data_IF_548103019981
#
_entry.id   IF_548103019981
#
_cell.length_a   1.000
_cell.length_b   1.000
_cell.length_c   1.000
_cell.angle_alpha   90.00
_cell.angle_beta   90.00
_cell.angle_gamma   90.00
#
_symmetry.space_group_name_H-M   'P 1'
#
loop_
_entity.id
_entity.type
_entity.pdbx_description
1 polymer ?
#
# COMPACT_ATOMS: atom_id res chain seq x y z
N UNK A 1 9.04 -14.39 -7.10
CA UNK A 1 8.66 -12.84 -6.68
C UNK A 1 7.25 -12.89 -7.38
N UNK A 2 6.33 -12.24 -6.90
CA UNK A 2 4.66 -12.29 -7.86
C UNK A 2 4.70 -11.00 -8.43
N UNK A 3 3.83 -10.79 -9.41
CA UNK A 3 3.29 -9.29 -9.59
C UNK A 3 2.01 -9.21 -9.16
N UNK A 4 1.57 -8.05 -8.58
CA UNK A 4 0.62 -7.64 -8.37
C UNK A 4 0.19 -6.16 -9.18
N UNK A 5 -1.14 -5.48 -8.97
CA UNK A 5 -1.57 -4.32 -9.71
C UNK A 5 -1.87 -3.43 -8.50
N UNK A 6 -1.61 -2.00 -8.98
CA UNK A 6 -1.98 -1.24 -7.41
C UNK A 6 -3.09 -0.34 -8.65
N UNK A 7 -4.18 0.04 -8.08
CA UNK A 7 -5.16 0.90 -8.60
C UNK A 7 -5.27 2.28 -8.33
N UNK A 8 -4.43 2.00 -7.05
CA UNK A 8 -4.49 3.52 -6.29
C UNK A 8 -6.33 3.82 -6.01
N UNK A 9 -6.32 5.05 -5.73
CA UNK A 9 -7.93 5.65 -5.35
C UNK A 9 -8.38 6.39 -7.13
N UNK A 10 -9.37 6.08 -7.10
CA UNK A 10 -10.10 6.96 -8.40
C UNK A 10 -9.97 8.61 -8.47
N UNK A 11 -8.96 8.57 -9.19
CA UNK A 11 -9.11 10.21 -9.93
C UNK A 11 -10.05 10.45 -10.54
N UNK A 12 -9.77 12.04 -11.39
CA UNK A 12 -10.45 12.48 -12.24
C UNK A 12 -10.19 12.00 -13.95
N UNK A 13 -8.99 11.39 -13.70
CA UNK A 13 -8.42 10.74 -15.40
C UNK A 13 -9.31 9.35 -15.43
N UNK A 14 -9.58 8.58 -14.20
CA UNK A 14 -10.13 7.18 -14.56
C UNK A 14 -11.49 6.63 -13.96
N UNK A 15 -12.11 5.91 -14.46
CA UNK A 15 -13.52 5.53 -13.77
C UNK A 15 -13.63 4.42 -13.19
N UNK A 16 -14.82 4.04 -12.27
CA UNK A 16 -14.98 2.57 -12.01
C UNK A 16 -14.79 1.61 -13.13
N UNK A 17 -14.83 1.65 -14.36
CA UNK A 17 -15.37 0.87 -15.24
C UNK A 17 -13.55 0.72 -15.98
N UNK A 18 -13.15 1.68 -15.63
CA UNK A 18 -10.91 1.60 -16.25
C UNK A 18 -10.60 0.59 -15.29
N UNK A 19 -10.68 0.97 -13.66
CA UNK A 19 -10.25 0.16 -12.90
C UNK A 19 -10.83 -1.60 -12.74
N UNK A 20 -12.28 -1.66 -13.07
CA UNK A 20 -12.98 -3.22 -13.34
C UNK A 20 -12.14 -3.67 -14.60
N UNK A 21 -11.86 -3.07 -15.73
CA UNK A 21 -11.66 -3.44 -16.73
C UNK A 21 -9.98 -3.79 -16.65
N UNK A 22 -9.20 -3.25 -15.71
CA UNK A 22 -7.65 -3.24 -15.43
C UNK A 22 -7.52 -4.18 -14.32
N UNK A 23 -8.15 -4.58 -13.22
CA UNK A 23 -8.52 -5.92 -12.29
C UNK A 23 -8.97 -7.36 -13.23
N UNK A 24 -9.67 -7.11 -14.14
CA UNK A 24 -10.10 -8.43 -15.30
C UNK A 24 -8.53 -8.60 -16.01
N UNK A 25 -8.22 -7.59 -16.52
CA UNK A 25 -6.56 -7.94 -17.77
C UNK A 25 -5.85 -7.96 -16.95
N UNK A 26 -5.17 -8.04 -15.48
CA UNK A 26 -4.67 -8.48 -14.72
C UNK A 26 -4.50 -9.95 -14.13
N UNK A 27 -6.22 -10.54 -14.10
CA UNK A 27 -6.42 -11.81 -13.32
C UNK A 27 -6.13 -12.91 -14.65
N UNK A 28 -6.28 -12.28 -16.01
CA UNK A 28 -6.25 -13.08 -17.19
C UNK A 28 -4.93 -12.88 -17.49
N UNK A 29 -3.86 -12.22 -16.78
CA UNK A 29 -2.58 -12.38 -16.93
C UNK A 29 -1.84 -13.04 -15.97
N UNK A 30 -2.21 -13.32 -15.28
CA UNK A 30 -2.13 -13.96 -13.97
C UNK A 30 -1.40 -13.43 -12.73
N UNK A 31 -1.31 -11.86 -12.49
CA UNK A 31 -1.43 -11.26 -11.27
C UNK A 31 -2.03 -11.68 -10.38
N UNK A 32 -1.21 -11.71 -9.22
CA UNK A 32 -1.44 -12.34 -8.16
C UNK A 32 -2.48 -11.62 -7.10
N UNK A 33 -2.56 -10.19 -7.11
CA UNK A 33 -3.30 -9.58 -6.31
C UNK A 33 -3.19 -8.10 -7.03
N UNK A 34 -4.91 -7.44 -6.66
CA UNK A 34 -5.04 -6.32 -7.01
C UNK A 34 -5.24 -5.38 -5.93
N UNK A 35 -4.28 -4.32 -5.83
CA UNK A 35 -4.51 -3.19 -4.68
C UNK A 35 -5.13 -1.92 -5.30
N UNK A 36 -6.48 -1.96 -4.48
CA UNK A 36 -7.12 -0.68 -4.14
C UNK A 36 -6.64 0.72 -3.07
N UNK A 37 -6.50 1.27 -2.74
CA UNK A 37 -6.54 2.65 -1.65
C UNK A 37 -8.10 3.79 -1.50
N UNK A 38 -7.77 4.45 -0.44
CA UNK A 38 -8.80 4.74 -0.29
C UNK A 38 -7.85 6.12 0.81
N UNK A 39 -8.26 7.57 0.36
CA UNK A 39 -7.92 8.83 1.32
C UNK A 39 -8.91 9.16 1.63
N UNK A 40 -9.28 9.95 0.62
CA UNK A 40 -10.49 11.19 0.91
C UNK A 40 -11.25 11.80 -0.45
N UNK A 41 -10.68 10.22 -1.37
CA UNK A 41 -11.37 9.96 -2.84
C UNK A 41 -12.32 8.37 -2.38
N UNK A 42 -12.49 7.84 -3.41
CA UNK A 42 -12.43 6.81 -3.79
C UNK A 42 -12.84 5.59 -2.24
N UNK A 43 -14.21 5.17 -2.00
CA UNK A 43 -13.87 4.11 -0.70
C UNK A 43 -13.54 2.61 -0.86
N UNK A 44 -12.23 2.36 -0.76
CA UNK A 44 -11.94 1.12 -1.29
C UNK A 44 -12.38 -0.79 -1.35
N UNK A 45 -13.58 -0.63 -0.12
CA UNK A 45 -14.18 -1.42 0.34
C UNK A 45 -15.34 -1.43 -1.04
N UNK A 46 -16.02 -0.58 -1.30
CA UNK A 46 -17.25 -0.60 -2.47
C UNK A 46 -16.03 -1.03 -3.59
N UNK A 47 -15.16 -0.91 -3.96
CA UNK A 47 -14.60 -0.69 -5.29
C UNK A 47 -14.04 -2.47 -5.26
N UNK A 48 -12.98 -2.94 -4.12
CA UNK A 48 -12.82 -4.31 -3.97
C UNK A 48 -14.01 -5.31 -4.01
N UNK A 49 -15.10 -4.97 -3.10
CA UNK A 49 -16.50 -5.71 -3.41
C UNK A 49 -16.82 -6.02 -4.59
N UNK A 50 -16.72 -5.08 -5.80
CA UNK A 50 -17.60 -4.79 -7.05
C UNK A 50 -16.05 -5.92 -8.08
N UNK A 51 -14.97 -5.28 -7.72
CA UNK A 51 -14.05 -6.50 -8.43
C UNK A 51 -14.06 -8.21 -8.10
N UNK A 52 -14.45 -7.99 -7.15
CA UNK A 52 -14.42 -9.49 -6.31
C UNK A 52 -15.74 -10.06 -6.81
N UNK A 53 -16.49 -9.85 -7.26
CA UNK A 53 -17.56 -10.51 -8.23
C UNK A 53 -17.41 -10.91 -9.69
N UNK A 54 -16.62 -10.08 -9.95
CA UNK A 54 -16.13 -9.73 -11.67
C UNK A 54 -14.23 -10.49 -12.11
N UNK A 55 -14.25 -11.00 -10.94
CA UNK A 55 -12.54 -11.81 -11.10
C UNK A 55 -12.53 -12.84 -10.51
N UNK A 56 -11.55 -14.20 -10.71
CA UNK A 56 -11.70 -15.27 -10.56
C UNK A 56 -10.51 -15.79 -9.49
N UNK A 57 -9.34 -15.40 -10.17
CA UNK A 57 -8.25 -16.04 -8.71
C UNK A 57 -7.82 -14.86 -8.24
N UNK A 58 -7.66 -13.37 -8.79
CA UNK A 58 -6.76 -12.64 -8.46
C UNK A 58 -7.26 -12.36 -6.67
N UNK A 59 -6.06 -11.83 -6.22
CA UNK A 59 -6.36 -12.03 -4.26
C UNK A 59 -6.92 -10.21 -4.63
N UNK A 60 -7.39 -9.65 -3.46
CA UNK A 60 -8.10 -8.52 -3.57
C UNK A 60 -7.67 -8.10 -2.48
N UNK A 61 -6.48 -6.86 -2.69
CA UNK A 61 -5.87 -6.08 -1.56
C UNK A 61 -6.60 -4.92 -1.04
N UNK A 62 -6.95 -4.19 0.23
CA UNK A 62 -6.61 -3.00 0.31
C UNK A 62 -5.25 -2.28 0.35
N UNK A 63 -5.03 -1.06 -0.16
CA UNK A 63 -3.84 -0.53 -0.02
C UNK A 63 -3.53 0.69 0.48
N UNK A 64 -4.20 1.06 1.39
CA UNK A 64 -4.57 0.64 2.60
C UNK A 64 -6.45 1.11 3.25
N UNK A 65 -6.84 0.61 4.05
CA UNK A 65 -8.26 0.07 4.50
C UNK A 65 -7.60 1.52 5.99
N UNK A 66 -7.94 3.02 5.94
CA UNK A 66 -7.52 3.85 6.77
C UNK A 66 -7.98 3.23 7.89
N UNK A 67 -7.07 3.18 9.17
CA UNK A 67 -7.48 2.86 10.79
C UNK A 67 -8.12 4.14 11.31
N UNK A 68 -8.29 5.02 11.07
CA UNK A 68 -8.97 6.21 11.93
C UNK A 68 -10.36 6.65 10.93
N UNK A 69 -10.75 6.13 9.95
CA UNK A 69 -12.13 5.86 9.37
C UNK A 69 -12.79 4.78 9.85
N UNK A 70 -12.63 3.76 10.45
CA UNK A 70 -13.40 2.74 11.12
C UNK A 70 -13.39 2.25 11.88
N UNK A 71 -14.07 1.80 13.08
CA UNK A 71 -13.58 0.45 14.23
C UNK A 71 -13.33 -0.41 13.85
N UNK A 72 -11.77 -0.98 14.87
CA UNK A 72 -11.47 -2.67 14.67
C UNK A 72 -12.68 -3.28 14.21
N UNK A 73 -13.34 -3.30 15.08
CA UNK A 73 -14.71 -4.54 14.77
C UNK A 73 -15.81 -4.55 13.34
N UNK A 74 -15.57 -3.09 13.15
CA UNK A 74 -16.02 -2.83 11.62
C UNK A 74 -15.08 -3.24 10.23
N UNK A 75 -13.75 -3.17 10.51
CA UNK A 75 -13.00 -3.72 9.77
C UNK A 75 -12.94 -5.26 9.92
N UNK A 76 -12.99 -5.88 11.20
CA UNK A 76 -12.84 -7.18 11.03
C UNK A 76 -14.25 -8.15 10.07
N UNK A 77 -15.09 -7.33 10.09
CA UNK A 77 -16.51 -7.64 9.72
C UNK A 77 -16.64 -7.48 8.19
N UNK A 78 -16.01 -6.44 7.82
CA UNK A 78 -15.55 -5.77 6.21
C UNK A 78 -14.63 -6.97 5.47
N UNK A 79 -13.63 -7.50 6.76
CA UNK A 79 -12.06 -8.57 5.90
C UNK A 79 -13.20 -9.57 5.53
N UNK A 80 -13.58 -10.14 6.91
CA UNK A 80 -14.42 -11.41 6.46
C UNK A 80 -15.50 -11.61 5.69
N UNK A 81 -16.41 -10.39 5.29
CA UNK A 81 -17.78 -10.45 4.47
C UNK A 81 -16.30 -9.96 3.37
N UNK A 82 -15.83 -9.81 2.59
CA UNK A 82 -14.90 -9.73 1.35
C UNK A 82 -14.51 -10.86 1.10
N UNK A 83 -13.73 -11.40 2.28
CA UNK A 83 -13.03 -12.95 1.75
C UNK A 83 -13.74 -13.90 2.04
N UNK A 84 -14.90 -14.06 2.12
CA UNK A 84 -16.52 -14.44 1.76
C UNK A 84 -16.85 -14.42 0.77
N UNK A 85 -17.14 -13.22 0.64
CA UNK A 85 -17.54 -12.71 -1.45
C UNK A 85 -16.39 -13.26 -2.29
N UNK A 86 -15.51 -13.27 -1.96
CA UNK A 86 -13.90 -13.33 -2.78
C UNK A 86 -13.31 -14.90 -2.90
N UNK A 87 -14.18 -15.72 -2.22
CA UNK A 87 -13.35 -16.99 -1.96
C UNK A 87 -12.07 -17.25 -1.87
N UNK A 88 -12.11 -16.43 -0.42
CA UNK A 88 -11.16 -16.38 0.36
C UNK A 88 -9.81 -15.52 -0.33
N UNK A 89 -9.63 -14.76 -1.18
CA UNK A 89 -8.76 -13.94 -1.57
C UNK A 89 -8.56 -12.61 -1.25
N UNK A 90 -8.94 -12.10 -0.34
CA UNK A 90 -8.87 -10.71 0.56
C UNK A 90 -7.93 -10.73 1.41
N UNK A 91 -6.71 -9.96 1.27
CA UNK A 91 -5.65 -9.10 1.72
C UNK A 91 -5.76 -8.22 2.52
N UNK A 92 -5.98 -8.02 3.82
CA UNK A 92 -6.59 -6.85 4.55
C UNK A 92 -5.01 -5.76 4.87
N UNK A 93 -5.11 -4.71 4.18
CA UNK A 93 -3.76 -3.81 4.33
C UNK A 93 -4.51 -2.75 5.38
N UNK A 94 -3.50 -2.34 5.66
CA UNK A 94 -4.20 -1.06 7.16
C UNK A 94 -2.91 -0.27 6.94
N UNK A 95 -3.17 1.15 7.57
CA UNK A 95 -2.70 2.11 7.46
C UNK A 95 -3.10 2.97 8.69
N UNK A 96 -1.86 4.26 9.48
CA UNK A 96 -2.31 4.77 10.06
C UNK A 96 -3.03 6.15 9.19
N UNK A 97 -2.67 6.67 8.01
CA UNK A 97 -2.95 7.67 7.23
C UNK A 97 -1.80 9.07 7.83
N UNK A 98 -2.59 10.41 7.72
CA UNK A 98 -1.76 11.48 8.40
C UNK A 98 -2.68 12.25 8.84
N UNK A 99 -2.05 13.16 9.80
CA UNK A 99 -2.42 14.35 10.63
C UNK A 99 -3.85 14.74 9.47
N UNK A 100 -3.61 15.55 8.78
CA UNK A 100 -4.90 16.36 7.62
C UNK A 100 -6.08 15.66 7.52
N UNK A 101 -5.54 13.85 7.22
CA UNK A 101 -6.79 13.38 6.92
C UNK A 101 -7.29 12.97 8.29
N UNK A 102 -6.74 12.17 9.20
CA UNK A 102 -7.25 11.64 10.15
C UNK A 102 -8.25 13.13 11.27
N UNK A 103 -7.83 13.92 11.38
CA UNK A 103 -8.13 15.42 12.18
C UNK A 103 -8.89 15.68 11.15
N UNK A 104 -8.39 16.10 9.69
CA UNK A 104 -9.21 17.24 9.19
C UNK A 104 -10.53 16.60 8.36
N UNK A 105 -10.42 15.27 8.70
CA UNK A 105 -11.34 14.37 7.42
C UNK A 105 -11.98 13.70 8.26
N UNK A 106 -11.16 12.81 9.55
CA UNK A 106 -12.01 11.98 9.89
C UNK A 106 -12.66 12.42 11.51
N UNK A 107 -12.00 13.43 11.77
CA UNK A 107 -12.52 13.85 13.16
C UNK A 107 -11.27 12.92 13.96
N UNK A 108 -10.87 12.56 13.80
CA UNK A 108 -9.92 11.38 14.69
C UNK A 108 -8.51 12.05 15.23
N UNK A 109 -8.06 12.39 16.35
CA UNK A 109 -7.13 12.70 16.71
C UNK A 109 -5.67 11.95 16.18
N UNK A 110 -4.67 12.49 15.28
CA UNK A 110 -3.71 11.74 15.18
C UNK A 110 -2.13 11.42 16.24
N UNK A 111 -2.43 10.89 17.36
CA UNK A 111 -1.53 10.48 18.55
C UNK A 111 -0.89 9.48 18.64
N UNK A 112 -0.56 8.98 18.85
CA UNK A 112 0.44 7.94 19.60
C UNK A 112 0.14 6.66 17.83
N UNK A 113 0.31 6.64 16.85
CA UNK A 113 0.18 6.38 15.87
C UNK A 113 0.17 4.63 15.64
N UNK A 114 1.66 4.34 16.07
CA UNK A 114 2.03 2.92 16.40
C UNK A 114 1.06 2.00 17.38
N UNK A 115 1.30 2.58 18.68
CA UNK A 115 0.03 2.30 19.88
C UNK A 115 -0.97 1.90 18.93
N UNK A 116 -2.11 2.74 18.67
CA UNK A 116 -3.70 2.96 18.19
C UNK A 116 -2.80 1.60 17.24
N UNK A 117 -2.57 1.47 16.09
CA UNK A 117 -2.03 0.33 15.07
C UNK A 117 -2.17 -1.14 15.83
N UNK A 118 -1.22 -1.44 16.64
CA UNK A 118 -1.04 -2.40 17.66
C UNK A 118 -2.25 -2.94 18.25
N UNK A 119 -3.25 -2.40 19.17
CA UNK A 119 -4.05 -2.42 19.73
C UNK A 119 -5.24 -2.86 18.55
N UNK A 120 -5.29 -2.07 17.79
CA UNK A 120 -6.62 -2.00 16.23
C UNK A 120 -6.17 -3.68 15.94
N UNK A 121 -4.79 -4.13 15.39
CA UNK A 121 -4.54 -5.35 14.71
C UNK A 121 -5.05 -6.23 15.87
N UNK A 122 -4.55 -6.48 16.81
CA UNK A 122 -4.99 -7.32 17.90
C UNK A 122 -6.58 -7.66 18.36
N UNK A 123 -7.21 -6.28 18.42
CA UNK A 123 -8.38 -6.51 18.08
C UNK A 123 -9.26 -7.15 16.86
N UNK A 124 -8.80 -6.80 15.83
CA UNK A 124 -8.97 -7.03 14.43
C UNK A 124 -8.90 -8.99 14.59
N UNK A 125 -8.17 -8.95 14.96
CA UNK A 125 -7.44 -10.63 14.76
C UNK A 125 -8.44 -11.45 15.53
N UNK A 126 -8.71 -10.87 16.88
CA UNK A 126 -9.25 -11.37 18.10
C UNK A 126 -10.94 -11.89 17.64
N UNK A 127 -11.22 -10.48 16.75
CA UNK A 127 -12.35 -10.56 16.22
C UNK A 127 -12.43 -11.83 15.01
N UNK A 128 -11.85 -11.65 14.11
CA UNK A 128 -11.45 -12.79 13.11
C UNK A 128 -11.55 -14.09 13.35
N UNK A 129 -10.71 -14.31 14.26
CA UNK A 129 -10.82 -15.85 15.25
C UNK A 129 -12.16 -16.01 16.17
N UNK A 130 -13.15 -15.46 15.70
CA UNK A 130 -14.67 -15.68 16.43
C UNK A 130 -14.57 -15.80 17.73
N UNK A 131 -13.51 -15.36 18.78
CA UNK A 131 -12.92 -14.59 20.27
C UNK A 131 -14.52 -13.77 20.61
N UNK A 132 -15.02 -13.53 21.88
CA UNK A 132 -15.86 -12.30 22.57
C UNK A 132 -14.65 -11.48 22.68
N UNK A 133 -14.99 -10.31 21.55
CA UNK A 133 -14.22 -9.40 21.49
C UNK A 133 -14.11 -8.53 23.01
N UNK A 134 -12.69 -8.35 23.36
CA UNK A 134 -12.43 -7.87 25.22
C UNK A 134 -11.23 -7.58 25.25
N UNK A 135 -10.78 -6.07 25.16
CA UNK A 135 -9.76 -5.33 25.10
C UNK A 135 -9.49 -4.47 25.99
N UNK A 136 -8.51 -4.30 26.92
CA UNK A 136 -7.93 -2.84 27.31
C UNK A 136 -6.52 -2.65 26.94
N UNK A 137 -6.53 -0.95 26.60
CA UNK A 137 -5.88 -0.53 25.97
C UNK A 137 -5.99 1.07 26.24
N UNK A 138 -4.71 1.63 25.22
CA UNK A 138 -4.82 3.13 25.83
C UNK A 138 -6.13 3.81 24.83
N UNK A 139 -5.85 3.03 23.58
CA UNK A 139 -6.96 4.09 22.36
C UNK A 139 -8.39 2.94 22.24
N UNK A 140 -8.16 1.45 22.99
CA UNK A 140 -9.38 1.05 22.58
C UNK A 140 -9.86 0.14 24.42
N UNK A 141 -10.67 0.35 24.29
CA UNK A 141 -11.37 -0.30 25.98
C UNK A 141 -12.92 -0.71 25.05
N UNK A 142 -12.80 -2.20 25.23
CA UNK A 142 -13.50 -3.07 24.40
C UNK A 142 -14.20 -4.19 25.54
N UNK A 143 -15.28 -4.67 26.37
CA UNK A 143 -16.53 -3.53 26.10
C UNK A 143 -16.64 -2.29 26.83
N UNK A 144 -17.31 -1.17 26.84
CA UNK A 144 -16.97 0.34 26.99
C UNK A 144 -17.09 -0.22 28.46
N UNK A 145 -16.52 0.45 29.58
CA UNK A 145 -16.51 0.33 30.91
C UNK A 145 -18.13 1.55 31.52
N UNK A 146 -18.70 1.06 32.14
CA UNK A 146 -19.78 1.92 33.09
C UNK A 146 -20.98 1.64 31.85
N UNK A 147 -20.84 0.86 30.42
CA UNK A 147 -21.97 0.97 29.40
C UNK A 147 -22.64 -0.60 29.86
N UNK A 148 -23.48 -0.50 29.08
CA UNK A 148 -24.32 -1.88 28.88
C UNK A 148 -24.24 -2.51 28.17
N UNK A 149 -22.85 -2.46 27.25
CA UNK A 149 -22.11 -3.40 26.35
C UNK A 149 -21.54 -4.81 26.83
N UNK A 150 -21.36 -5.57 26.48
CA UNK A 150 -21.37 -7.03 26.73
C UNK A 150 -19.83 -7.49 25.58
N UNK A 151 -18.51 -8.27 25.62
CA UNK A 151 -18.43 -8.99 24.41
C UNK A 151 -19.13 -9.31 23.35
N UNK A 152 -18.90 -8.81 22.57
CA UNK A 152 -19.21 -9.63 21.46
C UNK A 152 -18.34 -10.29 20.31
N UNK A 153 -19.43 -11.41 19.40
CA UNK A 153 -18.19 -11.78 18.35
C UNK A 153 -18.99 -11.87 17.30
N UNK A 154 -17.98 -12.25 15.71
CA UNK A 154 -18.77 -12.29 14.76
C UNK A 154 -20.17 -13.09 14.76
N UNK A 155 -21.51 -12.67 14.03
CA UNK A 155 -22.17 -13.74 14.23
C UNK A 155 -22.26 -14.43 13.13
N UNK A 156 -21.24 -14.63 12.17
CA UNK A 156 -21.12 -15.73 10.97
C UNK A 156 -19.66 -16.38 11.16
N UNK A 157 -20.06 -17.16 10.77
CA UNK A 157 -18.38 -17.96 10.47
C UNK A 157 -17.82 -17.46 9.25
N UNK A 158 -16.50 -16.74 8.98
CA UNK A 158 -15.71 -16.24 8.01
C UNK A 158 -15.55 -17.44 7.65
N UNK A 159 -14.89 -17.33 5.64
CA UNK A 159 -14.34 -18.26 5.54
C UNK A 159 -12.61 -18.92 5.54
N UNK A 160 -12.37 -18.08 6.68
CA UNK A 160 -10.63 -18.36 7.29
C UNK A 160 -10.86 -17.35 8.33
N UNK A 161 -10.12 -17.51 9.29
CA UNK A 161 -9.63 -16.88 10.62
C UNK A 161 -8.33 -16.51 10.18
N UNK A 162 -7.74 -16.55 9.57
CA UNK A 162 -5.55 -16.19 9.26
C UNK A 162 -5.94 -14.75 7.89
N UNK A 163 -7.22 -13.85 7.64
CA UNK A 163 -6.68 -13.37 6.76
C UNK A 163 -5.78 -12.54 6.84
N UNK A 164 -4.90 -12.40 6.09
CA UNK A 164 -3.71 -11.93 6.07
C UNK A 164 -3.61 -10.33 6.36
N UNK A 165 -2.84 -9.98 7.03
CA UNK A 165 -2.57 -8.06 7.91
C UNK A 165 -1.74 -7.93 7.12
N UNK A 166 -1.78 -6.58 6.23
CA UNK A 166 -0.37 -6.11 5.96
C UNK A 166 -0.36 -4.65 6.48
N UNK A 167 0.56 -4.44 7.01
CA UNK A 167 0.62 -2.39 7.07
C UNK A 167 1.64 -1.82 6.19
N UNK A 168 1.00 -0.53 6.00
CA UNK A 168 1.73 0.16 5.25
C UNK A 168 2.96 0.86 6.33
N UNK A 169 3.83 0.79 6.10
CA UNK A 169 4.84 1.43 6.82
C UNK A 169 6.21 2.23 6.24
N UNK A 170 6.68 3.40 6.80
CA UNK A 170 7.46 4.53 6.26
C UNK A 170 8.82 4.67 6.97
N UNK A 171 8.83 5.07 8.38
CA UNK A 171 9.65 5.37 9.25
C UNK A 171 10.24 3.95 9.93
N UNK A 172 11.41 3.80 10.44
CA UNK A 172 12.13 2.49 11.01
C UNK A 172 11.19 2.02 12.29
N UNK A 173 10.52 2.74 13.42
CA UNK A 173 9.65 2.03 14.00
C UNK A 173 8.42 1.67 13.73
N UNK A 174 7.66 2.14 12.68
CA UNK A 174 6.71 1.63 11.90
C UNK A 174 7.10 0.19 11.08
N UNK A 175 8.18 0.48 10.51
CA UNK A 175 8.89 -0.84 9.86
C UNK A 175 8.83 -2.39 10.81
N UNK A 176 9.64 -1.66 12.00
CA UNK A 176 9.69 -2.93 13.05
C UNK A 176 8.41 -3.29 13.71
N UNK A 177 7.28 -2.46 13.75
CA UNK A 177 5.93 -3.01 13.87
C UNK A 177 5.50 -3.65 13.26
N UNK A 178 5.43 -3.09 11.80
CA UNK A 178 5.41 -4.06 10.75
C UNK A 178 5.29 -5.49 10.75
N UNK A 179 6.54 -5.39 11.11
CA UNK A 179 7.42 -7.22 10.80
C UNK A 179 7.03 -7.87 12.20
N UNK A 180 6.45 -7.17 13.12
CA UNK A 180 6.05 -7.79 14.70
C UNK A 180 5.02 -8.45 14.34
N UNK A 181 4.01 -7.53 13.78
CA UNK A 181 2.34 -7.76 13.88
C UNK A 181 1.86 -7.87 12.85
N UNK A 182 2.43 -8.19 11.69
CA UNK A 182 1.39 -8.09 10.39
C UNK A 182 2.35 -9.41 9.42
N UNK A 183 1.39 -9.82 8.12
CA UNK A 183 1.67 -10.87 7.59
C UNK A 183 2.48 -9.92 6.60
N UNK A 184 2.67 -8.65 6.09
CA UNK A 184 3.29 -8.25 5.45
C UNK A 184 3.35 -6.64 5.38
N UNK A 185 4.20 -6.45 4.40
CA UNK A 185 4.67 -4.81 4.28
C UNK A 185 4.12 -4.01 3.25
N UNK A 186 3.40 -3.16 3.03
CA UNK A 186 3.01 -1.95 1.78
C UNK A 186 3.33 -0.92 1.87
N UNK A 187 4.90 -0.60 0.66
CA UNK A 187 6.02 -0.04 0.85
C UNK A 187 5.63 0.81 -0.83
N UNK A 188 6.29 2.07 -0.82
CA UNK A 188 5.96 3.21 -1.94
C UNK A 188 7.76 3.44 -1.55
N UNK A 189 8.10 4.14 -2.63
CA UNK A 189 9.06 4.49 -2.94
C UNK A 189 10.46 3.93 -2.49
N UNK A 190 10.29 2.60 -3.00
CA UNK A 190 10.98 1.43 -2.69
C UNK A 190 12.14 1.48 -3.47
N UNK A 191 13.67 1.89 -3.34
CA UNK A 191 14.67 1.47 -3.83
C UNK A 191 15.11 0.36 -3.80
N UNK A 192 15.28 -0.42 -4.58
CA UNK A 192 16.22 -2.01 -4.74
C UNK A 192 17.36 -1.56 -4.25
N UNK A 193 18.12 -0.61 -4.19
CA UNK A 193 19.63 -0.28 -3.69
C UNK A 193 19.56 -0.32 -2.17
N UNK A 194 18.20 0.60 -1.89
CA UNK A 194 18.25 0.73 -0.40
C UNK A 194 17.61 0.04 0.46
N UNK A 195 16.50 -1.26 -0.73
CA UNK A 195 15.55 -2.04 0.81
C UNK A 195 16.21 -2.57 1.89
N UNK A 196 17.85 -2.62 1.75
CA UNK A 196 18.42 -3.52 2.77
C UNK A 196 17.76 -2.83 4.60
N UNK A 197 17.71 -1.39 4.57
CA UNK A 197 17.27 -0.34 5.57
C UNK A 197 16.01 -0.70 5.92
N UNK A 198 15.14 -1.02 4.93
CA UNK A 198 13.45 -1.41 5.54
C UNK A 198 13.71 -2.96 6.20
N UNK A 199 14.34 -4.05 5.46
CA UNK A 199 14.30 -4.98 5.54
C UNK A 199 14.38 -5.46 6.90
N UNK A 200 16.34 -4.70 7.56
CA UNK A 200 16.65 -4.57 9.12
C UNK A 200 15.79 -4.48 10.02
N UNK A 201 14.99 -2.95 9.37
CA UNK A 201 13.70 -2.85 10.83
C UNK A 201 12.59 -4.16 10.69
N UNK A 202 12.25 -4.52 9.40
CA UNK A 202 11.23 -5.34 9.16
C UNK A 202 11.59 -6.52 9.78
N UNK A 203 12.63 -6.84 10.10
CA UNK A 203 13.77 -8.33 10.62
C UNK A 203 13.64 -8.09 12.14
N UNK A 204 13.80 -6.51 12.80
CA UNK A 204 13.98 -7.07 14.05
C UNK A 204 12.96 -6.84 14.55
N UNK A 205 11.60 -6.36 14.07
CA UNK A 205 10.26 -6.65 14.39
C UNK A 205 9.81 -8.24 14.30
N UNK A 206 10.40 -9.03 13.49
CA UNK A 206 10.11 -10.78 13.05
C UNK A 206 10.80 -11.27 14.44
N UNK A 207 12.08 -10.95 15.05
CA UNK A 207 12.55 -11.50 15.73
C UNK A 207 12.16 -11.47 17.15
N UNK A 208 11.15 -10.51 17.58
CA UNK A 208 10.29 -10.37 18.69
C UNK A 208 9.06 -11.58 18.76
N UNK A 209 9.28 -12.21 17.82
CA UNK A 209 8.31 -13.14 17.41
C UNK A 209 9.28 -14.77 17.56
N UNK A 210 10.37 -14.37 17.53
CA UNK A 210 11.19 -15.70 17.12
C UNK A 210 11.62 -16.12 15.61
N UNK A 211 10.92 -15.32 14.41
CA UNK A 211 10.81 -15.38 13.19
C UNK A 211 11.45 -14.57 12.74
N UNK A 212 12.04 -14.86 11.21
CA UNK A 212 12.85 -14.85 9.83
C UNK A 212 11.87 -13.68 9.15
N UNK A 213 12.45 -13.41 8.30
CA UNK A 213 11.53 -13.20 6.80
C UNK A 213 10.92 -13.72 6.49
N UNK A 214 11.51 -15.02 5.90
CA UNK A 214 10.76 -16.23 5.31
C UNK A 214 9.13 -15.97 5.87
N UNK A 215 8.34 -16.32 4.55
CA UNK A 215 6.25 -16.20 4.85
C UNK A 215 6.27 -14.61 5.04
N UNK A 216 6.95 -13.57 4.98
CA UNK A 216 6.89 -12.41 5.43
C UNK A 216 6.92 -11.68 3.81
N UNK A 217 5.33 -11.34 3.66
CA UNK A 217 5.42 -10.38 2.40
C UNK A 217 6.16 -8.80 2.05
N UNK A 218 6.83 -8.97 0.97
CA UNK A 218 7.30 -7.36 1.02
C UNK A 218 6.42 -6.87 -0.37
N UNK A 219 5.92 -5.81 0.01
CA UNK A 219 5.27 -5.87 -1.21
C UNK A 219 5.60 -4.28 -1.69
N UNK A 220 6.26 -4.17 -2.68
CA UNK A 220 7.04 -2.29 -3.16
C UNK A 220 5.89 -2.18 -4.63
N UNK A 221 4.99 -1.21 -4.54
CA UNK A 221 4.26 -0.56 -4.81
C UNK A 221 4.87 0.09 -5.54
N UNK A 222 4.91 0.24 -7.02
CA UNK A 222 5.47 1.15 -7.98
C UNK A 222 5.05 1.74 -9.27
N UNK A 223 5.48 2.99 -9.54
CA UNK A 223 4.84 3.86 -10.76
C UNK A 223 5.86 3.30 -12.02
N UNK A 224 4.70 2.55 -12.81
CA UNK A 224 5.27 2.56 -14.04
C UNK A 224 5.27 2.93 -15.23
N UNK A 225 5.88 3.66 -16.49
CA UNK A 225 5.62 4.45 -17.28
C UNK A 225 6.52 3.98 -18.42
N UNK A 226 6.32 3.09 -19.87
CA UNK A 226 6.96 2.56 -20.66
C UNK A 226 7.11 3.76 -22.08
N UNK A 227 8.81 3.73 -22.26
CA UNK A 227 8.73 4.29 -23.76
C UNK A 227 10.53 4.70 -23.65
N UNK A 228 10.80 5.47 -25.01
CA UNK A 228 12.28 5.20 -25.35
C UNK A 228 12.64 6.45 -24.23
N UNK A 229 11.86 7.62 -24.86
CA UNK A 229 12.22 9.01 -23.77
C UNK A 229 12.10 8.44 -22.06
N UNK A 230 13.35 8.46 -21.28
CA UNK A 230 13.10 8.41 -20.09
C UNK A 230 12.97 10.09 -19.43
N UNK A 231 13.22 10.97 -19.71
CA UNK A 231 12.68 12.04 -19.38
C UNK A 231 11.31 12.18 -19.66
N UNK A 232 10.33 11.81 -20.78
CA UNK A 232 9.24 11.92 -20.83
C UNK A 232 8.62 10.90 -19.60
N UNK A 233 9.45 9.76 -19.74
CA UNK A 233 8.38 8.58 -18.70
C UNK A 233 8.68 8.98 -17.37
N UNK A 234 9.62 10.13 -16.80
CA UNK A 234 10.18 10.44 -15.69
C UNK A 234 9.12 11.78 -15.36
N UNK A 235 8.47 12.35 -16.33
CA UNK A 235 7.73 13.80 -16.13
C UNK A 235 6.40 13.11 -16.16
N UNK A 236 5.31 11.99 -15.89
CA UNK A 236 3.81 11.58 -16.10
C UNK A 236 4.43 11.37 -14.42
N UNK A 237 5.77 10.86 -13.38
CA UNK A 237 5.50 10.44 -12.66
C UNK A 237 5.85 11.09 -11.68
N UNK A 238 6.46 12.17 -11.72
CA UNK A 238 6.95 13.38 -10.86
C UNK A 238 5.80 14.12 -10.21
N UNK A 239 4.38 14.41 -10.47
CA UNK A 239 3.44 15.49 -10.10
C UNK A 239 3.39 14.06 -8.93
N UNK A 240 3.34 12.69 -8.97
CA UNK A 240 2.71 11.48 -7.88
C UNK A 240 4.00 12.00 -6.90
N UNK A 241 5.29 12.10 -7.21
CA UNK A 241 6.55 11.82 -6.38
C UNK A 241 6.87 13.65 -5.45
N UNK A 242 6.31 14.64 -6.10
CA UNK A 242 6.39 15.60 -5.63
C UNK A 242 4.68 15.79 -4.78
N UNK A 243 3.86 15.25 -4.58
CA UNK A 243 2.59 15.38 -3.89
C UNK A 243 2.93 14.48 -2.41
N UNK A 244 3.89 13.69 -2.46
CA UNK A 244 4.34 12.80 -1.41
C UNK A 244 5.04 13.38 -0.68
N UNK A 245 6.64 13.57 -1.43
CA UNK A 245 7.68 14.28 -0.98
C UNK A 245 7.58 15.72 -0.51
N UNK A 246 6.55 16.35 -1.25
CA UNK A 246 5.91 17.90 -1.17
C UNK A 246 5.06 18.20 0.11
N UNK A 247 3.78 17.53 -0.04
CA UNK A 247 2.23 17.59 0.68
C UNK A 247 1.47 17.00 1.20
N UNK A 248 2.52 15.52 1.36
CA UNK A 248 1.51 14.61 2.00
C UNK A 248 2.27 14.28 3.75
N UNK A 249 1.61 15.66 4.28
CA UNK A 249 2.16 16.12 5.62
C UNK A 249 2.44 17.82 6.26
N UNK A 250 2.67 17.82 6.95
CA UNK A 250 3.29 19.38 7.35
C UNK A 250 4.69 19.56 7.33
N UNK A 251 5.01 21.08 7.25
CA UNK A 251 6.60 20.83 7.30
C UNK A 251 7.39 19.71 7.98
N UNK A 252 6.85 19.90 9.44
CA UNK A 252 7.81 19.07 10.06
C UNK A 252 7.56 17.70 10.33
N UNK A 253 6.02 17.01 9.66
CA UNK A 253 5.56 15.64 9.65
C UNK A 253 5.37 15.09 8.78
N UNK A 254 6.16 15.04 7.52
CA UNK A 254 6.21 14.83 6.24
C UNK A 254 6.80 13.30 6.29
N UNK A 255 6.44 12.17 6.53
CA UNK A 255 7.64 10.80 6.34
C UNK A 255 8.13 10.42 5.04
N UNK A 256 7.19 11.18 3.92
CA UNK A 256 7.86 10.69 2.52
C UNK A 256 9.12 11.80 2.02
N UNK A 257 8.92 12.72 2.74
CA UNK A 257 10.24 14.06 2.79
C UNK A 257 11.28 13.40 3.81
N UNK A 258 10.87 12.82 4.59
CA UNK A 258 12.08 11.98 5.43
C UNK A 258 12.55 10.56 4.77
N UNK A 259 11.56 10.16 4.01
CA UNK A 259 12.10 8.76 3.27
C UNK A 259 13.11 9.29 2.18
N UNK A 260 12.78 10.58 1.12
CA UNK A 260 13.48 10.93 0.44
C UNK A 260 14.96 11.80 0.92
N UNK A 261 14.80 11.74 2.17
CA UNK A 261 16.17 12.81 2.68
C UNK A 261 17.01 11.43 2.55
N UNK A 262 16.68 10.62 3.62
CA UNK A 262 17.56 9.23 3.65
C UNK A 262 18.00 8.59 2.66
N UNK A 263 17.27 8.35 1.58
CA UNK A 263 17.40 7.93 0.03
C UNK A 263 18.56 9.18 -0.56
N UNK A 264 19.08 9.94 0.13
CA UNK A 264 20.31 10.64 -0.40
C UNK A 264 19.65 12.11 -1.06
N UNK A 265 18.60 12.58 -1.16
CA UNK A 265 17.69 13.44 -1.74
C UNK A 265 17.63 14.80 -0.75
N UNK A 266 17.93 15.47 0.10
CA UNK A 266 17.81 16.21 1.38
C UNK A 266 17.54 17.56 0.34
N UNK A 267 18.69 18.49 -0.34
CA UNK A 267 18.17 19.51 -0.91
C UNK A 267 17.01 19.38 -1.78
N UNK A 268 16.69 18.39 -2.47
CA UNK A 268 15.70 18.25 -3.48
C UNK A 268 13.91 18.29 -2.65
N UNK A 269 14.35 17.43 -1.42
CA UNK A 269 13.34 17.23 -1.13
C UNK A 269 12.85 18.11 0.02
N UNK A 270 13.80 19.21 0.41
CA UNK A 270 13.74 20.59 1.07
C UNK A 270 12.60 21.25 0.12
N UNK A 271 13.47 21.53 -1.60
CA UNK A 271 12.95 22.48 -2.23
C UNK A 271 11.50 22.33 -3.15
N UNK A 272 11.57 20.87 -2.92
CA UNK A 272 9.62 20.28 -3.52
C UNK A 272 9.25 20.69 -2.56
N UNK A 273 9.15 20.61 -1.47
CA UNK A 273 8.80 20.41 -0.03
C UNK A 273 8.29 22.81 -0.07
N UNK A 274 9.15 23.11 -0.17
CA UNK A 274 8.96 24.20 0.10
C UNK A 274 7.84 24.61 -1.38
N UNK A 275 8.29 24.75 -2.59
CA UNK A 275 7.35 24.71 -3.92
C UNK A 275 5.97 24.34 -3.81
N UNK A 276 5.77 23.31 -3.27
CA UNK A 276 4.36 22.28 -3.06
C UNK A 276 3.59 23.09 -1.97
N UNK A 277 4.13 23.26 -0.69
CA UNK A 277 3.09 24.18 0.41
C UNK A 277 3.17 25.65 -0.02
N UNK A 278 3.87 26.23 -0.82
CA UNK A 278 3.87 27.84 -1.82
C UNK A 278 2.73 27.54 -2.88
N UNK A 279 1.74 26.44 -2.93
CA UNK A 279 1.12 25.96 -4.26
C UNK A 279 1.82 26.22 -5.32
N UNK A 280 3.27 25.91 -5.57
CA UNK A 280 3.29 25.91 -6.69
C UNK A 280 3.76 24.22 -7.16
N UNK A 281 2.93 23.69 -7.40
CA UNK A 281 2.72 21.95 -7.01
C UNK A 281 3.83 21.80 -8.68
N UNK A 282 3.57 22.26 -9.87
CA UNK A 282 3.74 21.84 -11.43
C UNK A 282 5.94 22.18 -10.77
N UNK A 283 6.26 23.35 -10.38
CA UNK A 283 7.48 23.58 -9.90
C UNK A 283 8.25 22.49 -9.15
N UNK A 284 6.87 22.29 -7.48
CA UNK A 284 7.68 21.21 -7.30
C UNK A 284 7.79 19.73 -8.10
N UNK A 285 7.23 19.49 -8.72
CA UNK A 285 7.04 18.67 -9.82
C UNK A 285 8.82 18.66 -10.64
N UNK A 286 8.88 19.73 -11.25
CA UNK A 286 10.06 20.00 -12.22
C UNK A 286 11.30 19.68 -11.20
N UNK A 287 11.13 20.11 -9.98
CA UNK A 287 12.49 20.07 -8.45
C UNK A 287 12.88 18.67 -8.64
N UNK A 288 11.96 17.63 -8.79
CA UNK A 288 12.25 16.21 -8.50
C UNK A 288 13.48 15.86 -9.55
N UNK A 289 14.56 15.28 -9.09
CA UNK A 289 15.58 14.67 -10.28
C UNK A 289 14.61 13.78 -10.86
N UNK A 290 15.56 13.14 -11.83
CA UNK A 290 14.81 11.66 -12.90
C UNK A 290 15.71 10.77 -11.60
N UNK A 291 16.90 10.91 -11.91
CA UNK A 291 17.37 9.50 -11.01
C UNK A 291 16.91 9.56 -9.53
N UNK A 292 16.47 10.42 -8.84
CA UNK A 292 14.66 9.89 -7.69
C UNK A 292 13.86 8.77 -8.30
N UNK A 293 13.14 9.24 -9.48
CA UNK A 293 11.91 8.68 -10.24
C UNK A 293 12.74 7.12 -10.71
N UNK A 294 13.81 7.56 -11.08
CA UNK A 294 14.08 5.83 -11.89
C UNK A 294 14.80 5.05 -11.14
N UNK A 295 15.57 5.48 -9.68
CA UNK A 295 15.08 4.56 -8.29
C UNK A 295 13.79 4.09 -7.66
N UNK A 296 13.13 4.46 -7.98
CA UNK A 296 11.89 4.34 -7.08
C UNK A 296 10.34 3.70 -7.84
N UNK A 297 11.08 3.74 -9.43
CA UNK A 297 9.73 3.59 -9.96
C UNK A 297 10.50 2.95 -11.24
N UNK A 298 9.83 2.05 -12.23
CA UNK A 298 10.18 1.54 -13.21
C UNK A 298 9.96 2.46 -14.43
N UNK A 299 10.84 3.05 -15.23
CA UNK A 299 10.60 3.65 -16.79
C UNK A 299 11.65 3.24 -17.55
N UNK A 300 11.61 3.37 -18.72
CA UNK A 300 11.58 3.07 -20.33
C UNK A 300 11.37 1.77 -20.85
N UNK A 301 12.47 1.29 -21.57
CA UNK A 301 12.20 0.66 -22.68
C UNK A 301 11.37 -0.71 -22.42
N UNK A 302 11.04 -1.97 -22.65
CA UNK A 302 10.63 -3.11 -22.11
C UNK A 302 11.98 -3.97 -21.48
N UNK A 303 13.17 -3.86 -22.20
CA UNK A 303 14.72 -4.12 -21.29
C UNK A 303 14.44 -3.55 -20.13
N UNK A 304 14.40 -2.47 -20.00
CA UNK A 304 14.62 -1.64 -18.81
C UNK A 304 13.67 -2.15 -18.06
N UNK A 305 12.42 -2.38 -17.94
CA UNK A 305 11.82 -3.12 -17.26
C UNK A 305 11.97 -4.25 -16.82
N UNK A 306 12.34 -4.92 -17.33
CA UNK A 306 12.71 -6.77 -17.37
C UNK A 306 14.15 -7.09 -16.58
N UNK A 307 15.08 -5.92 -16.59
CA UNK A 307 16.06 -5.75 -15.54
C UNK A 307 15.49 -5.27 -14.53
N UNK A 308 14.53 -4.09 -13.92
CA UNK A 308 14.22 -3.45 -13.16
C UNK A 308 13.19 -4.57 -12.63
N UNK A 309 12.48 -5.08 -12.58
CA UNK A 309 11.90 -6.48 -11.78
C UNK A 309 13.32 -7.38 -11.70
N UNK A 310 14.08 -7.57 -12.19
CA UNK A 310 15.19 -8.60 -11.45
C UNK A 310 15.69 -7.78 -10.15
N UNK A 311 16.21 -6.53 -10.61
CA UNK A 311 16.78 -5.51 -9.48
C UNK A 311 15.28 -5.80 -8.13
N UNK A 312 14.62 -5.86 -7.97
CA UNK A 312 13.29 -5.59 -7.08
C UNK A 312 13.24 -7.11 -6.51
N UNK A 313 13.66 -8.38 -7.56
CA UNK A 313 13.72 -9.36 -7.02
C UNK A 313 14.80 -9.82 -5.79
N UNK A 314 16.04 -9.47 -6.63
CA UNK A 314 17.12 -9.37 -5.90
C UNK A 314 17.30 -8.94 -4.87
N UNK A 315 16.42 -7.31 -4.47
CA UNK A 315 16.12 -6.77 -3.36
C UNK A 315 15.46 -7.64 -2.73
N UNK A 316 14.93 -8.37 -2.63
CA UNK A 316 13.65 -9.25 -1.77
C UNK A 316 12.29 -8.90 -1.66
N UNK A 317 12.24 -8.41 -2.91
CA UNK A 317 11.04 -8.15 -2.78
C UNK A 317 9.89 -9.42 -3.18
N UNK A 318 8.92 -9.72 -2.19
CA UNK A 318 8.02 -10.47 -2.64
C UNK A 318 7.04 -10.93 -3.90
N UNK A 319 6.48 -9.45 -3.75
CA UNK A 319 5.43 -8.93 -4.61
C UNK A 319 5.74 -7.37 -5.14
N UNK A 320 5.48 -7.43 -6.09
CA UNK A 320 6.22 -6.20 -7.28
C UNK A 320 4.38 -5.72 -7.47
N UNK A 321 4.00 -4.91 -7.15
CA UNK A 321 2.75 -4.08 -6.92
C UNK A 321 2.81 -2.96 -8.11
N UNK A 322 2.57 -3.49 -9.58
CA UNK A 322 2.74 -2.10 -10.62
C UNK A 322 1.62 -1.08 -10.40
N UNK A 323 2.00 0.07 -10.74
CA UNK A 323 1.09 0.95 -11.05
C UNK A 323 1.07 1.82 -12.56
N UNK A 324 0.45 1.84 -13.49
CA UNK A 324 0.31 2.29 -14.99
C UNK A 324 0.24 3.47 -14.77
N UNK A 325 1.37 4.93 -15.06
CA UNK A 325 1.22 6.04 -15.07
C UNK A 325 1.25 6.42 -16.78
N UNK A 326 -0.27 6.32 -17.12
CA UNK A 326 -0.40 6.57 -18.29
C UNK A 326 -1.87 7.55 -18.46
N UNK A 327 -2.07 8.08 -19.78
CA UNK A 327 -3.24 9.06 -20.02
C UNK A 327 -4.99 7.93 -20.68
N UNK A 328 -4.54 6.93 -20.72
CA UNK A 328 -5.69 6.49 -21.08
C UNK A 328 -5.51 4.91 -20.93
N UNK A 329 -7.13 4.08 -21.09
CA UNK A 329 -7.03 2.53 -20.48
C UNK A 329 -6.38 1.79 -21.09
N UNK A 330 -6.51 2.28 -22.56
CA UNK A 330 -5.43 1.07 -23.36
C UNK A 330 -4.25 1.19 -23.02
N UNK A 331 -3.64 2.25 -23.19
CA UNK A 331 -2.27 2.34 -22.72
C UNK A 331 -1.67 1.70 -21.38
N UNK A 332 -2.88 1.66 -20.33
CA UNK A 332 -2.90 0.60 -19.31
C UNK A 332 -2.69 -0.77 -19.54
N UNK A 333 -3.88 -1.03 -20.08
CA UNK A 333 -3.93 -2.40 -20.49
C UNK A 333 -2.85 -2.59 -21.17
N UNK A 334 -2.26 -2.39 -22.11
CA UNK A 334 -0.87 -2.14 -22.76
C UNK A 334 0.41 -2.32 -21.65
N UNK A 335 0.66 -1.45 -21.36
CA UNK A 335 1.34 -1.42 -19.54
C UNK A 335 1.49 -2.75 -18.98
N UNK A 336 0.40 -3.21 -18.34
CA UNK A 336 0.16 -4.62 -17.77
C UNK A 336 0.37 -5.59 -18.81
N UNK A 337 0.60 -5.92 -20.06
CA UNK A 337 0.74 -7.15 -20.96
C UNK A 337 2.56 -7.18 -21.33
N UNK A 338 2.90 -5.73 -21.23
CA UNK A 338 4.37 -5.46 -21.18
C UNK A 338 5.02 -5.80 -20.45
N UNK A 339 4.47 -5.54 -18.87
CA UNK A 339 5.42 -6.01 -17.44
C UNK A 339 4.93 -7.43 -17.23
N UNK A 340 3.84 -8.01 -17.61
CA UNK A 340 4.00 -9.79 -17.68
C UNK A 340 4.92 -10.07 -18.28
N UNK A 341 5.11 -10.08 -19.46
CA UNK A 341 5.54 -10.52 -20.73
C UNK A 341 7.54 -10.24 -20.21
N UNK A 342 7.18 -8.98 -20.32
CA UNK A 342 9.05 -9.10 -18.75
C UNK A 342 9.30 -9.60 -17.74
N UNK A 343 8.49 -9.91 -16.91
CA UNK A 343 8.73 -10.63 -15.42
C UNK A 343 8.62 -12.06 -15.86
N UNK A 344 7.53 -12.71 -16.73
CA UNK A 344 8.11 -14.28 -17.47
C UNK A 344 9.39 -14.77 -18.17
N UNK A 345 9.64 -13.40 -18.60
CA UNK A 345 10.76 -13.38 -19.24
C UNK A 345 12.46 -13.11 -18.68
N UNK A 346 12.07 -12.52 -17.12
CA UNK A 346 13.11 -12.54 -16.17
C UNK A 346 13.39 -13.74 -15.57
N UNK A 347 12.61 -14.70 -15.42
CA UNK A 347 12.13 -15.95 -14.80
C UNK A 347 12.31 -16.00 -13.36
N UNK A 348 11.88 -14.44 -12.43
CA UNK A 348 12.22 -14.42 -11.19
C UNK A 348 10.95 -14.94 -10.69
N UNK A 349 9.47 -15.05 -11.18
CA UNK A 349 8.60 -15.80 -10.97
C UNK A 349 8.16 -17.25 -10.83
N UNK A 350 9.60 -18.27 -11.13
CA UNK A 350 10.06 -19.34 -10.76
C UNK A 350 10.24 -19.91 -9.53
#
# INVERSE_FOLDING_TARGET
>A
MRLGLSLGYQTAWSTPADHLAMAREADRLGYSVVWAAEAYGSDTVSMLAWIAGQTERIDLGAAVMQIPARTPAMTAMTAATLDTLSGKRFRLGLGVSGPQVSEGWHGVRFAKPLARTREYVAIVRQALSRQAVSYQGEHYTLPLPGGAGKPLKLGFHPARTDIPVYLAAVGPKNLELAGEIADGWLGIFVAPDASGDHLRHIAAGRAKRGLGLSGFDVVASVPVAIGDDLDACADVIRPYAALYVGGMGSREQNFYNALAVRLGYADEARTVQDLYLSRRPAEAAAALPREFIERTSIIGTREQVRKRIEEYAAAGVGTLSISPYVGDLESGLRTLRIVAEAFDSSGVGR
#
